data_IF_955812052694
#
_entry.id   IF_955812052694
#
_cell.length_a   1.000
_cell.length_b   1.000
_cell.length_c   1.000
_cell.angle_alpha   90.00
_cell.angle_beta   90.00
_cell.angle_gamma   90.00
#
_symmetry.space_group_name_H-M   'P 1'
#
loop_
_entity.id
_entity.type
_entity.pdbx_description
1 polymer ?
#
# COMPACT_ATOMS: atom_id res chain seq x y z
N UNK A 1 0.09 3.58 -15.66
CA UNK A 1 0.78 3.66 -14.54
C UNK A 1 1.12 4.77 -13.67
N UNK A 2 0.65 5.18 -12.14
CA UNK A 2 1.18 5.98 -12.25
C UNK A 2 2.61 6.90 -11.95
N UNK A 3 2.78 8.12 -12.53
CA UNK A 3 4.04 8.69 -12.91
C UNK A 3 4.85 9.11 -11.74
N UNK A 4 4.21 8.43 -10.38
CA UNK A 4 5.02 9.47 -9.33
C UNK A 4 5.57 7.95 -8.96
N UNK A 5 6.77 7.45 -8.71
CA UNK A 5 7.92 6.92 -7.62
C UNK A 5 7.95 7.64 -6.68
N UNK A 6 8.16 7.80 -5.55
CA UNK A 6 8.68 8.57 -4.61
C UNK A 6 10.28 8.47 -4.75
N UNK A 7 11.11 9.06 -4.11
CA UNK A 7 12.24 8.84 -4.10
C UNK A 7 12.88 8.11 -3.23
N UNK A 8 13.39 7.16 -3.13
CA UNK A 8 13.84 5.77 -2.19
C UNK A 8 13.04 4.86 -2.17
N UNK A 9 12.07 4.50 -3.16
CA UNK A 9 11.12 2.95 -3.63
C UNK A 9 12.33 2.52 -4.98
N UNK A 10 12.52 1.30 -5.18
CA UNK A 10 13.51 0.65 -6.46
C UNK A 10 12.64 -0.36 -6.68
N UNK A 11 12.86 -1.31 -7.42
CA UNK A 11 12.63 -2.35 -8.04
C UNK A 11 11.27 -3.05 -7.87
N UNK A 12 10.33 -1.98 -8.10
CA UNK A 12 8.73 -2.68 -7.70
C UNK A 12 8.11 -3.56 -8.54
N UNK A 13 7.45 -4.59 -7.53
CA UNK A 13 6.35 -5.72 -8.31
C UNK A 13 5.36 -5.72 -7.92
N UNK A 14 4.42 -5.85 -8.57
CA UNK A 14 3.28 -6.64 -8.36
C UNK A 14 2.96 -7.95 -8.49
N UNK A 15 2.27 -8.88 -7.77
CA UNK A 15 1.76 -9.84 -8.37
C UNK A 15 0.31 -9.92 -7.89
N UNK A 16 -0.41 -10.31 -8.83
CA UNK A 16 -1.66 -10.31 -8.33
C UNK A 16 -2.30 -11.65 -8.42
N UNK A 17 -3.38 -11.69 -7.24
CA UNK A 17 -4.24 -13.26 -7.15
C UNK A 17 -5.46 -12.72 -7.16
N UNK A 18 -6.36 -13.97 -6.86
CA UNK A 18 -7.66 -13.77 -6.78
C UNK A 18 -8.33 -13.34 -5.59
N UNK A 19 -8.77 -11.91 -6.02
CA UNK A 19 -9.31 -10.77 -4.44
C UNK A 19 -8.22 -10.66 -4.12
N UNK A 20 -6.97 -10.84 -4.44
CA UNK A 20 -5.33 -10.21 -3.32
C UNK A 20 -4.86 -9.86 -4.30
N UNK A 21 -3.56 -9.25 -4.04
CA UNK A 21 -2.78 -8.55 -4.62
C UNK A 21 -1.08 -8.57 -3.62
N UNK A 22 -0.03 -8.98 -4.17
CA UNK A 22 0.99 -9.16 -3.99
C UNK A 22 1.89 -8.08 -3.86
N UNK A 23 2.51 -6.61 -3.26
CA UNK A 23 3.31 -5.86 -3.84
C UNK A 23 4.45 -6.19 -3.19
N UNK A 24 5.76 -6.05 -3.56
CA UNK A 24 7.11 -5.77 -3.35
C UNK A 24 7.75 -4.54 -3.89
N UNK A 25 9.16 -4.24 -2.55
CA UNK A 25 9.92 -2.90 -3.42
C UNK A 25 11.40 -2.79 -2.54
N UNK A 26 12.45 -2.74 -3.20
CA UNK A 26 13.09 -2.28 -2.50
C UNK A 26 12.82 -0.45 -1.83
N UNK A 27 13.49 -0.21 -0.54
CA UNK A 27 12.85 0.80 0.57
C UNK A 27 13.79 2.00 0.79
N UNK A 28 14.22 3.26 1.01
CA UNK A 28 15.07 3.29 1.79
C UNK A 28 13.90 4.70 2.67
N UNK A 29 13.89 4.06 3.78
CA UNK A 29 12.58 5.47 4.46
C UNK A 29 13.58 6.31 5.21
N UNK A 30 14.78 6.09 5.01
CA UNK A 30 15.57 7.52 5.56
C UNK A 30 15.35 8.38 4.33
N UNK A 31 16.12 8.01 3.03
CA UNK A 31 16.03 9.06 2.11
C UNK A 31 14.64 9.62 2.25
N UNK A 32 13.72 9.04 2.15
CA UNK A 32 12.15 9.23 1.95
C UNK A 32 11.88 10.52 3.01
N UNK A 33 12.31 10.34 4.26
CA UNK A 33 12.10 11.58 5.01
C UNK A 33 13.20 12.53 5.58
N UNK A 34 14.41 12.09 5.20
CA UNK A 34 15.46 13.37 4.62
C UNK A 34 14.67 14.26 3.81
N UNK A 35 14.46 13.77 2.44
CA UNK A 35 13.52 14.78 1.32
C UNK A 35 12.24 14.94 1.68
N UNK A 36 11.65 14.90 2.88
CA UNK A 36 10.61 15.49 3.41
C UNK A 36 11.07 16.67 4.64
N UNK A 37 12.42 16.24 5.11
CA UNK A 37 13.17 17.50 6.21
C UNK A 37 12.69 17.05 7.15
N UNK A 38 12.11 15.59 7.80
CA UNK A 38 12.12 15.58 8.89
C UNK A 38 12.73 14.90 9.81
N UNK A 39 13.17 14.67 11.20
CA UNK A 39 14.32 14.21 12.14
C UNK A 39 13.26 12.88 12.18
N UNK A 40 14.59 12.40 12.35
CA UNK A 40 14.31 10.51 12.24
C UNK A 40 14.93 10.30 13.46
N UNK A 41 14.24 9.57 14.99
CA UNK A 41 14.48 9.18 15.97
C UNK A 41 15.14 7.79 15.66
N UNK A 42 16.34 7.86 16.86
CA UNK A 42 17.71 6.86 16.51
C UNK A 42 16.93 5.59 16.04
N UNK A 43 16.20 4.86 17.63
CA UNK A 43 15.80 3.77 17.03
C UNK A 43 14.98 3.53 16.54
N UNK A 44 13.83 4.69 15.55
CA UNK A 44 13.60 4.36 14.12
C UNK A 44 14.26 4.46 12.96
N UNK A 45 15.48 4.85 13.13
CA UNK A 45 16.61 4.91 12.08
C UNK A 45 17.24 3.82 11.78
N UNK A 46 17.39 2.77 13.42
CA UNK A 46 17.96 1.58 13.08
C UNK A 46 16.85 0.73 12.29
N UNK A 47 16.10 0.56 12.51
CA UNK A 47 14.75 -0.28 11.95
C UNK A 47 14.75 -0.11 10.38
N UNK A 48 14.66 0.68 10.22
CA UNK A 48 14.45 1.76 8.24
C UNK A 48 15.59 2.43 7.87
N UNK A 49 16.90 2.07 8.48
CA UNK A 49 18.47 2.86 7.74
C UNK A 49 19.16 1.75 6.87
N UNK A 50 19.38 1.87 5.50
CA UNK A 50 19.30 1.24 4.87
C UNK A 50 18.51 1.12 3.67
N UNK A 51 18.57 -0.03 2.45
CA UNK A 51 17.48 -0.15 1.52
C UNK A 51 17.47 -1.46 2.42
N UNK A 52 16.08 -1.73 1.98
CA UNK A 52 15.18 -2.73 3.00
C UNK A 52 14.17 -3.02 2.08
N UNK A 53 14.06 -4.78 1.47
CA UNK A 53 12.74 -5.15 1.21
C UNK A 53 11.74 -5.05 1.82
N UNK A 54 10.31 -4.30 1.03
CA UNK A 54 9.55 -4.04 1.92
C UNK A 54 8.21 -4.76 0.73
N UNK A 55 7.65 -5.58 1.61
CA UNK A 55 6.53 -6.51 1.15
C UNK A 55 5.17 -6.34 1.69
N UNK A 56 4.53 -5.78 0.68
CA UNK A 56 2.90 -5.95 1.01
C UNK A 56 1.81 -6.81 0.41
N UNK A 57 0.77 -7.65 1.11
CA UNK A 57 0.04 -8.19 0.62
C UNK A 57 -1.38 -7.74 1.06
N UNK A 58 -2.24 -7.41 0.27
CA UNK A 58 -3.77 -7.17 0.47
C UNK A 58 -4.94 -8.12 0.04
N UNK A 59 -6.24 -8.15 0.33
CA UNK A 59 -7.51 -8.37 -0.04
C UNK A 59 -8.27 -7.52 -0.44
N UNK A 60 -8.98 -7.34 -1.76
CA UNK A 60 -10.29 -6.70 -2.18
C UNK A 60 -11.23 -7.50 -1.85
N UNK A 61 -12.31 -6.64 -1.14
CA UNK A 61 -13.71 -7.08 -0.81
C UNK A 61 -14.42 -6.09 -1.44
N UNK A 62 -15.07 -6.47 -3.04
CA UNK A 62 -15.93 -5.47 -3.39
C UNK A 62 -17.68 -5.95 -4.17
N UNK A 63 -18.65 -5.02 -4.05
CA UNK A 63 -19.83 -5.56 -4.19
C UNK A 63 -20.66 -4.14 -4.00
N UNK A 64 -21.89 -4.31 -4.64
CA UNK A 64 -23.06 -3.14 -4.37
C UNK A 64 -22.64 -1.96 -4.38
N UNK A 65 -21.27 -1.62 -5.04
CA UNK A 65 -20.66 -0.28 -5.35
C UNK A 65 -19.41 0.07 -4.38
N UNK A 66 -19.59 -0.49 -3.55
CA UNK A 66 -18.63 0.02 -2.84
C UNK A 66 -17.40 -1.32 -2.57
N UNK A 67 -16.01 -0.85 -1.75
CA UNK A 67 -14.79 -1.55 -1.55
C UNK A 67 -14.28 -1.28 -0.70
N UNK A 68 -13.77 -2.44 -0.26
CA UNK A 68 -12.69 -2.34 0.89
C UNK A 68 -11.10 -3.57 0.65
N UNK A 69 -10.16 -1.88 0.93
CA UNK A 69 -8.86 -2.80 0.43
C UNK A 69 -8.69 -3.31 2.17
N UNK A 70 -7.96 -4.80 2.11
CA UNK A 70 -7.39 -5.02 3.55
C UNK A 70 -6.32 -5.43 3.24
N UNK A 71 -5.39 -4.75 4.04
CA UNK A 71 -4.48 -5.38 4.37
C UNK A 71 -3.75 -6.25 5.61
N UNK A 72 -3.15 -7.33 4.44
CA UNK A 72 -3.02 -8.70 5.41
C UNK A 72 -2.10 -8.62 5.74
N UNK A 73 -0.94 -8.25 5.30
CA UNK A 73 0.56 -8.72 5.76
C UNK A 73 1.10 -7.17 4.98
N UNK A 74 1.97 -6.48 6.10
CA UNK A 74 3.37 -5.85 5.94
C UNK A 74 4.89 -6.27 6.12
N UNK A 75 5.81 -6.35 5.66
CA UNK A 75 7.17 -6.84 6.15
C UNK A 75 8.21 -5.93 5.59
N UNK A 76 9.04 -5.41 6.50
CA UNK A 76 10.27 -4.80 5.91
C UNK A 76 11.73 -5.48 6.26
N UNK A 77 12.59 -5.69 5.91
CA UNK A 77 13.48 -6.45 5.98
C UNK A 77 13.00 -7.83 6.87
N UNK A 78 12.30 -8.70 6.42
CA UNK A 78 11.89 -9.78 6.55
C UNK A 78 11.48 -9.81 7.88
N UNK A 79 10.62 -9.22 8.33
CA UNK A 79 10.07 -8.57 9.55
C UNK A 79 8.43 -8.11 9.25
N UNK A 80 7.55 -9.05 10.09
CA UNK A 80 6.36 -8.74 9.87
C UNK A 80 5.82 -7.10 10.63
N UNK A 81 5.51 -6.18 9.82
CA UNK A 81 4.92 -5.05 10.76
C UNK A 81 4.29 -5.27 10.93
N UNK A 82 3.20 -4.96 12.32
CA UNK A 82 1.94 -5.21 12.68
C UNK A 82 1.31 -3.96 14.14
N UNK A 83 0.29 -4.19 14.20
CA UNK A 83 -0.22 -3.11 15.56
C UNK A 83 -0.15 -1.60 15.30
N UNK A 84 0.89 -1.51 16.31
CA UNK A 84 1.10 0.30 16.29
C UNK A 84 1.81 1.18 15.62
N UNK A 85 3.30 0.03 15.17
CA UNK A 85 4.28 0.10 14.43
C UNK A 85 3.63 -0.05 12.79
N UNK A 86 3.09 -0.62 12.56
CA UNK A 86 2.55 -0.66 10.98
C UNK A 86 1.43 0.87 10.95
N UNK A 87 0.60 1.11 12.05
CA UNK A 87 0.12 2.33 12.00
C UNK A 87 0.57 3.23 11.95
N UNK A 88 2.50 3.64 12.76
CA UNK A 88 3.24 4.46 12.63
C UNK A 88 3.31 4.61 10.95
N UNK A 89 3.66 3.46 10.62
CA UNK A 89 4.24 3.49 8.85
C UNK A 89 3.75 4.19 8.37
N UNK A 90 2.00 4.37 8.28
CA UNK A 90 0.94 4.18 7.41
C UNK A 90 0.72 5.93 7.28
N UNK A 91 0.69 5.97 8.72
CA UNK A 91 0.59 7.78 9.11
C UNK A 91 1.41 8.32 8.60
N UNK A 92 2.84 8.23 8.59
CA UNK A 92 4.33 8.38 8.59
C UNK A 92 4.84 9.04 7.05
N UNK A 93 4.22 7.55 6.57
CA UNK A 93 5.14 7.48 4.88
C UNK A 93 3.79 7.50 3.77
N UNK A 94 2.93 6.56 3.94
CA UNK A 94 1.82 6.69 2.88
C UNK A 94 0.64 7.49 3.21
N UNK A 95 0.02 8.01 3.95
CA UNK A 95 -1.05 8.82 4.30
C UNK A 95 -0.63 10.34 3.87
N UNK A 96 0.62 11.26 4.09
CA UNK A 96 1.17 12.16 3.25
C UNK A 96 0.59 12.21 2.01
N UNK A 97 1.21 11.26 1.19
CA UNK A 97 1.35 10.60 -0.06
C UNK A 97 -0.15 10.45 -0.72
N UNK A 98 -0.91 10.19 -0.24
CA UNK A 98 -2.46 9.55 -0.18
C UNK A 98 -3.31 10.05 0.26
N UNK A 99 -3.84 10.99 0.72
CA UNK A 99 -4.53 11.55 2.51
C UNK A 99 -5.69 11.16 1.86
N UNK A 100 -6.29 10.93 1.06
CA UNK A 100 -7.91 10.58 1.03
C UNK A 100 -7.60 9.21 1.00
N UNK A 101 -6.72 7.86 1.08
CA UNK A 101 -6.66 6.45 1.00
C UNK A 101 -7.43 5.80 2.11
N UNK A 102 -8.29 5.15 1.87
CA UNK A 102 -8.82 4.29 2.86
C UNK A 102 -8.12 2.75 3.32
N UNK A 103 -7.84 2.66 4.12
CA UNK A 103 -6.90 1.22 4.42
C UNK A 103 -7.92 0.50 5.50
N UNK A 104 -8.51 -0.79 5.00
CA UNK A 104 -9.23 -1.40 6.12
C UNK A 104 -10.64 -1.01 6.68
N UNK A 105 -11.30 0.20 5.79
CA UNK A 105 -12.18 0.73 5.51
C UNK A 105 -13.00 0.47 4.70
N UNK A 106 -14.13 0.47 4.23
CA UNK A 106 -15.44 0.57 2.84
C UNK A 106 -15.46 2.12 2.44
N UNK A 107 -14.56 2.09 1.48
CA UNK A 107 -15.54 3.24 0.14
C UNK A 107 -16.17 3.10 -1.12
N UNK A 108 -16.76 4.11 -1.25
CA UNK A 108 -17.73 3.93 -2.29
C UNK A 108 -16.65 4.12 -3.88
N UNK A 109 -17.16 2.88 -4.47
CA UNK A 109 -17.05 2.89 -5.73
C UNK A 109 -17.88 3.81 -6.88
N UNK A 110 -17.22 5.20 -7.09
CA UNK A 110 -17.96 5.87 -7.88
C UNK A 110 -17.79 5.77 -9.34
N UNK A 111 -18.08 6.24 -10.47
CA UNK A 111 -18.34 6.14 -11.56
C UNK A 111 -19.59 4.92 -11.82
N UNK A 112 -20.47 4.80 -11.21
CA UNK A 112 -21.16 3.74 -11.41
C UNK A 112 -20.60 2.13 -11.61
N UNK A 113 -19.60 2.23 -10.46
CA UNK A 113 -18.98 0.77 -10.53
C UNK A 113 -19.61 0.26 -9.81
N UNK A 114 -20.26 -1.08 -10.02
CA UNK A 114 -20.99 -2.41 -8.97
C UNK A 114 -19.47 -3.06 -8.52
N UNK A 115 -18.13 -3.83 -8.76
CA UNK A 115 -17.57 -4.22 -8.26
C UNK A 115 -16.12 -4.11 -8.79
N UNK A 116 -15.07 -4.37 -8.04
CA UNK A 116 -13.93 -4.86 -8.75
C UNK A 116 -13.68 -6.32 -8.25
N UNK A 117 -12.96 -6.70 -9.35
CA UNK A 117 -12.47 -8.21 -9.20
C UNK A 117 -10.90 -7.84 -9.95
N UNK A 118 -9.98 -8.40 -8.85
CA UNK A 118 -8.77 -9.09 -9.01
C UNK A 118 -8.37 -10.09 -9.24
N UNK A 119 -7.80 -10.94 -10.64
CA UNK A 119 -7.51 -12.03 -11.07
C UNK A 119 -5.83 -11.84 -11.50
N UNK A 120 -5.15 -12.90 -11.23
CA UNK A 120 -3.81 -13.09 -12.04
C UNK A 120 -3.84 -12.50 -13.47
N UNK A 121 -4.61 -12.88 -14.54
CA UNK A 121 -4.39 -12.47 -15.63
C UNK A 121 -4.63 -10.64 -15.82
N UNK A 122 -5.27 -10.09 -14.57
CA UNK A 122 -6.11 -8.52 -14.84
C UNK A 122 -6.48 -8.12 -14.04
N UNK A 123 -7.11 -6.69 -13.71
CA UNK A 123 -8.70 -6.32 -13.22
C UNK A 123 -9.96 -5.97 -13.63
N UNK A 124 -10.63 -6.85 -13.20
CA UNK A 124 -11.90 -6.41 -13.81
C UNK A 124 -12.77 -5.29 -13.05
N UNK A 125 -13.18 -4.79 -13.81
CA UNK A 125 -14.29 -3.56 -13.24
C UNK A 125 -15.40 -3.88 -13.88
N UNK A 126 -16.45 -4.10 -13.29
CA UNK A 126 -17.93 -4.12 -13.61
C UNK A 126 -18.57 -2.49 -13.44
N UNK A 127 -19.13 -2.57 -13.97
CA UNK A 127 -20.00 -1.26 -13.98
C UNK A 127 -21.57 -2.10 -13.89
N UNK A 128 -22.62 -0.52 -13.24
CA UNK A 128 -23.62 -0.75 -12.89
C UNK A 128 -24.77 -1.18 -14.36
N UNK A 129 -25.68 -1.81 -14.44
CA UNK A 129 -26.99 -2.02 -16.04
C UNK A 129 -27.84 -0.85 -15.50
N UNK A 130 -28.02 -0.05 -16.36
CA UNK A 130 -29.05 1.06 -16.22
C UNK A 130 -30.12 1.25 -15.59
#
# INVERSE_FOLDING_TARGET
>A
MPEYVPEGIRDEHVELGNDAAHASAMVDFLRMRQAQGKPTNALLAAIIEGERPLSISVRLQSSGGRCTVNLTRVEIGGVAMEGALLDFLVKTFFLPLFPDAKINEPFDLDYDIERIEIRPEGIRVIIKDK
#
